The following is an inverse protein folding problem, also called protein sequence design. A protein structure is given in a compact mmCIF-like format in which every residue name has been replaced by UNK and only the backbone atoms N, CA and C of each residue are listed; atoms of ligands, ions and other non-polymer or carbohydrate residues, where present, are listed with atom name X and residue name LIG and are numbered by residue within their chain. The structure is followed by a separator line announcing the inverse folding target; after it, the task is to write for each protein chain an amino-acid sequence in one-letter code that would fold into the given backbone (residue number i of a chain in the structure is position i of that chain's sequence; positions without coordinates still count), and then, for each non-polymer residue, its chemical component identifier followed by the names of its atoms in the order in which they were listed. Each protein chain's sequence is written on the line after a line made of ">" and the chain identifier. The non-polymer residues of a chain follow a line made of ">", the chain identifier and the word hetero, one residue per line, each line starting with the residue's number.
data_IF_016702414424
#
_entry.id   IF_016702414424
#
_cell.length_a   1.000
_cell.length_b   1.000
_cell.length_c   1.000
_cell.angle_alpha   90.00
_cell.angle_beta   90.00
_cell.angle_gamma   90.00
#
_symmetry.space_group_name_H-M   'P 1'
#
loop_
_entity.id
_entity.type
_entity.pdbx_description
1 polymer ?
#
# COMPACT_ATOMS: atom_id res chain seq x y z
N UNK A 1 58.27 -0.74 -33.90
CA UNK A 1 58.26 0.02 -32.95
C UNK A 1 57.53 0.52 -32.86
N UNK A 2 56.59 1.42 -33.49
CA UNK A 2 55.16 2.36 -33.20
C UNK A 2 54.58 1.42 -31.76
N UNK A 3 54.22 0.10 -32.07
CA UNK A 3 53.17 -0.27 -31.16
C UNK A 3 54.09 -0.74 -29.93
N UNK A 4 54.94 -0.97 -30.13
CA UNK A 4 56.01 -1.12 -28.69
C UNK A 4 56.61 -0.23 -27.93
N UNK A 5 56.48 1.13 -28.58
CA UNK A 5 56.60 2.59 -27.93
C UNK A 5 55.26 2.80 -27.42
N UNK A 6 54.05 2.23 -27.88
CA UNK A 6 52.74 2.32 -27.35
C UNK A 6 52.29 1.91 -26.19
N UNK A 7 52.62 0.45 -26.33
CA UNK A 7 52.64 -0.57 -24.48
C UNK A 7 53.27 0.10 -23.92
N UNK A 8 54.74 0.17 -24.30
CA UNK A 8 55.77 1.09 -23.36
C UNK A 8 54.90 1.98 -22.60
N UNK A 9 54.50 3.35 -23.16
CA UNK A 9 54.18 4.40 -22.70
C UNK A 9 52.83 4.50 -21.85
N UNK A 10 51.89 3.29 -22.51
CA UNK A 10 50.61 3.00 -22.08
C UNK A 10 50.64 2.30 -19.98
N UNK A 11 51.81 1.51 -20.51
CA UNK A 11 52.24 0.33 -19.26
C UNK A 11 52.58 1.42 -18.19
N UNK A 12 53.54 2.31 -18.53
CA UNK A 12 54.39 3.11 -17.63
C UNK A 12 53.40 4.58 -16.96
N UNK A 13 52.63 4.77 -17.76
CA UNK A 13 51.37 6.15 -17.69
C UNK A 13 50.42 6.10 -17.82
N UNK A 14 49.83 4.84 -17.01
CA UNK A 14 48.97 4.19 -17.23
C UNK A 14 47.69 5.37 -16.18
N UNK A 15 48.68 5.62 -14.77
CA UNK A 15 48.39 6.31 -13.55
C UNK A 15 47.69 8.08 -14.15
N UNK A 16 48.40 8.41 -15.35
CA UNK A 16 47.89 9.49 -15.86
C UNK A 16 46.24 9.91 -16.49
N UNK A 17 45.97 8.40 -16.42
CA UNK A 17 44.59 8.07 -17.13
C UNK A 17 44.50 9.05 -18.39
N UNK A 18 45.51 9.41 -19.65
CA UNK A 18 45.57 9.87 -20.68
C UNK A 18 45.00 8.88 -22.29
N UNK A 19 44.30 9.18 -22.69
CA UNK A 19 43.53 8.27 -23.75
C UNK A 19 44.67 7.75 -24.43
N UNK A 20 43.80 6.42 -25.31
CA UNK A 20 44.93 5.44 -25.56
C UNK A 20 45.39 6.30 -27.50
N UNK A 21 44.12 7.36 -28.06
CA UNK A 21 44.58 7.99 -28.81
C UNK A 21 45.46 8.76 -29.12
N UNK A 22 45.67 9.79 -27.14
CA UNK A 22 46.59 10.49 -27.41
C UNK A 22 48.27 9.65 -27.30
N UNK A 23 47.96 9.23 -26.30
CA UNK A 23 49.48 8.18 -26.72
C UNK A 23 49.72 7.28 -27.73
N UNK A 24 48.64 6.70 -28.52
CA UNK A 24 49.46 6.29 -29.62
C UNK A 24 49.73 7.27 -30.43
N UNK A 25 49.18 8.45 -30.76
CA UNK A 25 49.50 9.53 -31.34
C UNK A 25 51.13 10.02 -30.91
N UNK A 26 51.63 9.88 -29.67
CA UNK A 26 53.01 10.59 -29.36
C UNK A 26 53.91 9.32 -29.67
N UNK A 27 53.45 7.97 -29.06
CA UNK A 27 54.36 7.15 -30.01
C UNK A 27 54.46 6.94 -31.34
N UNK A 28 53.73 7.03 -32.17
CA UNK A 28 53.72 7.36 -33.72
C UNK A 28 54.85 8.70 -33.86
N UNK A 29 54.80 10.14 -33.10
CA UNK A 29 55.62 10.92 -33.33
C UNK A 29 57.25 10.34 -32.75
N UNK A 30 57.26 9.74 -31.39
CA UNK A 30 58.53 9.20 -31.43
C UNK A 30 59.49 8.31 -32.42
N UNK A 31 58.55 7.37 -33.00
CA UNK A 31 58.89 6.28 -34.10
C UNK A 31 59.24 6.78 -35.26
N UNK A 32 58.36 8.07 -35.71
CA UNK A 32 59.01 8.90 -36.87
C UNK A 32 60.26 9.47 -36.43
N UNK A 33 60.49 9.58 -35.38
CA UNK A 33 62.40 10.38 -35.55
C UNK A 33 63.13 9.36 -35.73
N UNK A 34 62.87 8.16 -35.41
CA UNK A 34 63.64 6.46 -35.99
C UNK A 34 64.77 6.30 -35.08
N UNK A 35 65.01 7.13 -34.12
CA UNK A 35 66.15 6.91 -33.20
C UNK A 35 65.97 6.52 -32.06
N UNK A 36 64.53 5.61 -32.02
CA UNK A 36 63.99 4.68 -31.07
C UNK A 36 64.39 3.07 -31.43
N UNK A 37 65.14 2.48 -30.55
CA UNK A 37 65.57 0.82 -30.93
C UNK A 37 65.01 -0.15 -29.39
N UNK A 38 65.16 -0.82 -29.13
CA UNK A 38 64.50 -1.68 -28.71
C UNK A 38 65.63 -1.99 -27.25
N UNK A 39 67.15 -1.18 -27.19
CA UNK A 39 68.32 -1.28 -26.38
C UNK A 39 67.66 0.46 -25.20
N UNK A 40 67.15 1.44 -26.23
CA UNK A 40 66.95 2.91 -25.56
C UNK A 40 65.47 2.56 -25.33
N UNK A 41 64.54 2.51 -25.42
CA UNK A 41 63.29 2.06 -25.23
C UNK A 41 63.12 2.77 -24.00
N UNK A 42 62.93 2.10 -22.87
CA UNK A 42 63.09 2.27 -21.51
C UNK A 42 63.37 3.83 -20.95
N UNK A 43 64.47 4.45 -21.56
CA UNK A 43 65.06 5.97 -21.19
C UNK A 43 64.22 6.80 -22.60
N UNK A 44 63.61 6.32 -23.23
CA UNK A 44 63.14 7.47 -24.65
C UNK A 44 61.55 7.68 -23.73
N UNK A 45 60.91 6.29 -23.06
CA UNK A 45 59.71 6.56 -22.50
C UNK A 45 60.03 6.89 -21.35
N UNK A 46 60.65 7.13 -20.34
CA UNK A 46 61.06 7.51 -19.19
C UNK A 46 61.05 9.36 -19.42
N UNK A 47 61.77 9.70 -20.53
CA UNK A 47 61.98 10.98 -20.65
C UNK A 47 60.33 11.41 -21.23
N UNK A 48 59.36 11.51 -21.63
CA UNK A 48 58.36 11.51 -21.94
C UNK A 48 57.91 12.19 -20.08
N UNK A 49 57.81 11.47 -19.38
CA UNK A 49 56.97 12.24 -18.14
C UNK A 49 56.43 13.07 -17.88
N UNK A 50 57.92 14.29 -17.98
CA UNK A 50 57.14 15.59 -17.96
C UNK A 50 56.03 16.32 -18.83
N UNK A 51 56.45 16.03 -20.59
CA UNK A 51 55.50 16.14 -21.02
C UNK A 51 54.10 15.60 -21.25
N UNK A 52 53.55 14.08 -20.77
CA UNK A 52 52.60 13.68 -20.65
C UNK A 52 51.96 14.15 -19.24
N UNK A 53 52.88 14.63 -18.57
CA UNK A 53 52.39 15.01 -16.70
C UNK A 53 51.74 15.96 -16.85
N UNK A 54 52.38 17.14 -17.67
CA UNK A 54 52.30 18.65 -17.96
C UNK A 54 50.60 18.98 -18.97
N UNK A 55 50.03 17.51 -20.12
CA UNK A 55 49.10 17.53 -20.66
C UNK A 55 48.18 17.12 -19.69
N UNK A 56 48.02 15.66 -18.87
CA UNK A 56 47.07 15.28 -17.64
C UNK A 56 46.79 16.44 -17.01
N UNK A 57 47.74 17.40 -16.56
CA UNK A 57 47.66 18.41 -15.81
C UNK A 57 46.42 20.01 -16.40
N UNK A 58 46.97 19.79 -18.04
CA UNK A 58 45.93 21.36 -18.72
C UNK A 58 44.62 20.19 -19.11
N UNK A 59 44.56 19.29 -19.53
CA UNK A 59 43.24 18.36 -19.34
C UNK A 59 42.89 18.76 -18.24
N UNK A 60 42.89 18.48 -17.05
CA UNK A 60 42.16 18.29 -15.88
C UNK A 60 41.66 19.73 -15.36
N UNK A 61 42.71 20.75 -15.65
CA UNK A 61 42.41 22.29 -15.47
C UNK A 61 41.16 22.79 -16.37
N UNK A 62 41.02 21.95 -17.65
CA UNK A 62 40.46 22.55 -18.22
C UNK A 62 38.67 21.96 -17.92
N UNK A 63 39.15 21.04 -17.60
CA UNK A 63 37.70 19.86 -17.59
C UNK A 63 37.29 20.64 -16.23
N UNK A 64 37.66 21.19 -14.92
CA UNK A 64 37.68 21.84 -13.83
C UNK A 64 37.06 22.98 -13.91
N UNK A 65 37.91 23.96 -15.28
CA UNK A 65 36.93 25.24 -15.66
C UNK A 65 36.19 25.09 -16.18
N UNK A 66 35.75 24.21 -16.83
CA UNK A 66 34.40 24.33 -17.79
C UNK A 66 32.99 23.31 -16.55
N UNK A 67 33.24 22.76 -16.08
CA UNK A 67 32.58 21.82 -14.92
C UNK A 67 32.31 23.70 -14.29
N UNK A 68 33.24 24.30 -13.50
CA UNK A 68 32.84 25.38 -12.51
C UNK A 68 31.88 26.80 -13.36
N UNK A 69 32.53 26.78 -14.39
CA UNK A 69 31.71 27.91 -15.56
C UNK A 69 30.10 26.97 -15.66
N UNK A 70 30.07 25.78 -16.18
CA UNK A 70 28.58 25.40 -16.05
C UNK A 70 27.68 24.87 -14.86
N UNK A 71 28.56 24.88 -14.14
CA UNK A 71 27.70 25.13 -12.85
C UNK A 71 27.62 26.32 -12.23
N UNK A 72 28.32 27.62 -12.28
CA UNK A 72 27.92 29.03 -12.51
C UNK A 72 26.79 29.67 -13.18
N UNK A 73 26.70 28.98 -14.32
CA UNK A 73 25.78 29.21 -15.45
C UNK A 73 24.37 28.91 -15.06
N UNK A 74 24.17 27.59 -14.71
CA UNK A 74 23.08 27.23 -13.90
C UNK A 74 22.12 27.70 -12.78
N UNK A 75 23.37 27.99 -12.06
CA UNK A 75 22.77 28.41 -10.95
C UNK A 75 22.49 30.03 -11.28
N UNK A 76 23.02 31.05 -11.82
CA UNK A 76 22.20 31.96 -12.39
C UNK A 76 20.57 31.83 -13.24
N UNK A 77 20.91 30.98 -14.06
CA UNK A 77 19.53 30.71 -14.38
C UNK A 77 18.23 30.06 -13.75
N UNK A 78 18.96 29.37 -12.40
CA UNK A 78 17.88 28.91 -11.45
C UNK A 78 17.55 29.81 -10.51
N UNK A 79 18.52 30.82 -10.25
CA UNK A 79 17.76 32.13 -9.60
C UNK A 79 17.16 33.22 -10.64
N UNK A 80 17.39 33.23 -11.92
CA UNK A 80 16.45 34.01 -12.98
C UNK A 80 15.32 33.38 -12.59
N UNK A 81 14.77 32.15 -12.58
CA UNK A 81 13.67 31.63 -12.79
C UNK A 81 12.91 31.59 -11.97
N UNK A 82 13.46 31.54 -10.58
CA UNK A 82 12.99 31.53 -9.22
C UNK A 82 12.39 32.82 -8.99
N UNK A 83 13.10 34.30 -9.58
CA UNK A 83 12.96 35.46 -9.40
C UNK A 83 11.81 35.88 -10.42
N UNK A 84 11.97 35.26 -11.70
CA UNK A 84 10.78 35.70 -12.41
C UNK A 84 9.40 34.98 -11.88
N UNK A 85 9.59 34.08 -11.29
CA UNK A 85 8.25 33.07 -11.08
C UNK A 85 7.82 33.63 -9.71
N UNK A 86 8.76 34.63 -8.66
CA UNK A 86 8.49 35.06 -7.59
C UNK A 86 7.91 36.80 -8.26
N UNK A 87 7.78 37.06 -9.13
CA UNK A 87 7.84 38.42 -9.75
C UNK A 87 6.42 38.12 -10.72
N UNK A 88 6.08 37.37 -11.27
CA UNK A 88 4.39 36.31 -11.63
C UNK A 88 3.82 36.16 -10.83
N UNK A 89 4.05 36.10 -9.38
CA UNK A 89 3.07 35.38 -8.21
C UNK A 89 2.67 36.65 -7.72
N UNK A 90 3.68 37.78 -7.12
CA UNK A 90 3.25 38.75 -7.03
C UNK A 90 2.26 39.53 -7.72
N UNK A 91 2.53 40.08 -9.21
CA UNK A 91 1.83 40.45 -9.96
C UNK A 91 0.23 39.85 -10.31
N UNK A 92 0.21 38.63 -10.00
CA UNK A 92 -1.42 37.84 -10.07
C UNK A 92 -1.85 38.10 -8.85
N UNK A 93 -0.91 38.06 -7.80
CA UNK A 93 -1.88 38.03 -5.97
C UNK A 93 -2.28 40.10 -6.16
N UNK A 94 -1.28 40.85 -6.42
CA UNK A 94 -1.86 42.24 -7.01
C UNK A 94 -2.73 42.46 -7.80
N UNK A 95 -3.11 41.76 -8.90
CA UNK A 95 -4.25 41.74 -9.48
C UNK A 95 -5.60 41.18 -8.96
N UNK A 96 -5.32 39.90 -8.33
CA UNK A 96 -6.22 39.55 -7.41
C UNK A 96 -6.61 40.33 -6.52
N UNK A 97 -5.91 41.38 -6.03
CA UNK A 97 -5.84 42.26 -4.77
C UNK A 97 -6.78 43.52 -5.49
N UNK A 98 -6.51 44.24 -6.72
CA UNK A 98 -7.19 44.73 -7.23
C UNK A 98 -8.39 44.39 -7.94
N UNK A 99 -8.87 43.08 -8.35
CA UNK A 99 -10.07 43.38 -8.58
C UNK A 99 -10.79 42.43 -7.70
N UNK A 100 -10.32 41.95 -6.45
CA UNK A 100 -10.97 42.12 -5.02
C UNK A 100 -11.93 42.97 -4.27
N UNK A 101 -10.64 44.64 -5.03
CA UNK A 101 -11.58 45.77 -4.13
C UNK A 101 -12.37 46.01 -5.34
N UNK A 102 -12.92 45.83 -6.03
CA UNK A 102 -13.81 46.04 -7.59
C UNK A 102 -14.98 45.21 -7.16
N UNK A 103 -14.86 43.78 -6.84
CA UNK A 103 -15.85 42.81 -6.83
C UNK A 103 -17.37 43.34 -6.22
N UNK A 104 -18.35 43.62 -6.44
CA UNK A 104 -19.35 43.89 -6.19
C UNK A 104 -19.93 43.24 -4.99
N UNK A 105 -20.57 43.39 -3.72
CA UNK A 105 -20.90 42.57 -2.96
C UNK A 105 -21.71 41.26 -2.71
N UNK A 106 -22.56 41.16 -4.16
CA UNK A 106 -23.41 40.17 -4.69
C UNK A 106 -22.53 39.35 -5.35
N UNK A 107 -20.92 39.40 -5.49
CA UNK A 107 -20.72 38.28 -6.14
C UNK A 107 -19.64 37.51 -5.32
N UNK A 108 -19.37 38.42 -3.71
CA UNK A 108 -18.54 37.86 -3.04
C UNK A 108 -19.74 36.95 -1.98
N UNK A 109 -20.89 37.35 -2.06
CA UNK A 109 -21.99 36.14 -1.51
C UNK A 109 -22.30 34.99 -2.14
N UNK A 110 -22.35 35.34 -3.78
CA UNK A 110 -22.06 34.16 -4.40
C UNK A 110 -21.39 33.18 -4.08
N UNK A 111 -19.70 33.49 -4.52
CA UNK A 111 -18.69 32.54 -4.24
C UNK A 111 -18.75 32.20 -3.16
N UNK A 112 -19.33 32.77 -2.08
CA UNK A 112 -19.69 32.32 -0.53
C UNK A 112 -20.65 31.19 -0.36
N UNK A 113 -21.60 31.29 -1.34
CA UNK A 113 -23.00 30.56 -1.19
C UNK A 113 -22.33 29.20 -2.23
N UNK A 114 -21.39 29.52 -2.96
CA UNK A 114 -21.28 28.03 -3.64
C UNK A 114 -20.18 27.08 -2.67
N UNK A 115 -19.49 27.80 -2.23
CA UNK A 115 -18.68 27.30 -0.90
C UNK A 115 -19.11 26.59 0.12
N UNK A 116 -20.27 26.78 0.14
CA UNK A 116 -21.55 26.32 1.61
C UNK A 116 -21.69 24.98 1.00
N UNK A 117 -22.61 25.53 -0.49
CA UNK A 117 -23.23 24.40 -0.97
C UNK A 117 -22.35 22.97 -1.36
N UNK A 118 -20.79 23.53 -2.36
CA UNK A 118 -20.35 22.30 -1.72
C UNK A 118 -19.90 21.69 -1.17
N UNK A 119 -19.60 22.34 0.44
CA UNK A 119 -19.31 21.59 1.91
C UNK A 119 -20.57 21.11 1.59
N UNK A 120 -21.71 21.37 2.24
CA UNK A 120 -23.11 20.46 2.42
C UNK A 120 -23.08 19.31 1.28
N UNK A 121 -23.23 19.36 0.31
CA UNK A 121 -23.35 18.42 -0.88
C UNK A 121 -22.05 17.36 -0.62
N UNK A 122 -21.14 17.26 -0.18
CA UNK A 122 -19.91 16.44 0.78
C UNK A 122 -20.38 15.60 1.70
N UNK A 123 -21.21 16.86 2.75
CA UNK A 123 -21.41 16.03 4.01
C UNK A 123 -22.91 15.36 3.90
N UNK A 124 -23.54 15.88 3.06
CA UNK A 124 -24.71 14.74 3.00
C UNK A 124 -24.36 13.34 1.73
N UNK A 125 -23.50 13.45 1.35
CA UNK A 125 -22.84 12.50 0.77
C UNK A 125 -22.88 11.37 1.60
N UNK A 126 -22.18 12.03 2.52
CA UNK A 126 -21.42 10.88 3.56
C UNK A 126 -22.74 10.05 4.80
N UNK A 127 -23.68 11.23 4.85
CA UNK A 127 -25.24 10.95 6.06
C UNK A 127 -25.28 9.77 4.79
N UNK A 128 -25.61 9.89 3.30
CA UNK A 128 -26.30 9.40 2.32
C UNK A 128 -25.45 7.84 2.67
N UNK A 129 -24.29 7.59 2.70
CA UNK A 129 -23.75 6.20 2.88
C UNK A 129 -23.71 5.45 4.14
N UNK A 130 -23.40 6.64 5.17
CA UNK A 130 -23.88 5.95 6.33
C UNK A 130 -24.98 5.67 6.78
N UNK A 131 -26.22 6.44 6.69
CA UNK A 131 -27.36 5.65 6.46
C UNK A 131 -27.70 4.06 5.28
N UNK A 132 -27.30 4.57 4.48
CA UNK A 132 -26.60 2.90 3.87
C UNK A 132 -26.68 1.64 4.61
N UNK A 133 -25.36 1.89 4.85
CA UNK A 133 -24.84 1.05 5.88
C UNK A 133 -25.78 0.28 7.03
N UNK A 134 -26.52 1.43 7.54
CA UNK A 134 -27.04 0.82 8.68
C UNK A 134 -28.05 0.56 8.24
N UNK A 135 -29.13 0.69 7.20
CA UNK A 135 -30.08 0.30 6.60
C UNK A 135 -29.87 -1.51 6.41
N UNK A 136 -28.62 -1.70 5.11
CA UNK A 136 -27.97 -2.96 5.56
C UNK A 136 -28.29 -4.08 6.17
N UNK A 137 -27.45 -2.96 7.28
CA UNK A 137 -27.41 -3.85 8.53
C UNK A 137 -28.51 -4.34 9.19
N UNK A 138 -29.58 -3.59 9.40
CA UNK A 138 -30.95 -3.40 9.68
C UNK A 138 -31.55 -4.70 8.92
N UNK A 139 -31.91 -4.65 7.90
CA UNK A 139 -31.81 -5.70 6.62
C UNK A 139 -31.56 -7.01 7.26
N UNK A 140 -30.24 -6.91 7.04
CA UNK A 140 -29.86 -8.36 7.85
C UNK A 140 -29.83 -8.87 9.29
N UNK A 141 -30.47 -7.95 9.91
CA UNK A 141 -30.56 -8.52 11.23
C UNK A 141 -32.17 -8.87 11.60
N UNK A 142 -32.80 -8.23 10.90
CA UNK A 142 -34.18 -8.63 10.58
C UNK A 142 -34.33 -10.53 9.84
N UNK A 143 -33.36 -10.07 8.78
CA UNK A 143 -33.51 -11.61 8.29
C UNK A 143 -32.95 -12.80 9.27
N UNK A 144 -32.09 -12.94 10.00
CA UNK A 144 -31.83 -13.69 10.95
C UNK A 144 -32.37 -13.83 12.04
N UNK A 145 -33.41 -12.63 12.78
CA UNK A 145 -34.49 -12.84 13.32
C UNK A 145 -35.43 -13.53 13.01
N UNK A 146 -36.16 -13.66 12.02
CA UNK A 146 -37.02 -13.96 11.24
C UNK A 146 -36.73 -15.39 11.14
N UNK A 147 -35.49 -15.77 10.83
CA UNK A 147 -35.03 -16.75 10.66
C UNK A 147 -35.10 -17.79 11.78
N UNK A 148 -34.67 -16.94 12.60
CA UNK A 148 -34.52 -17.85 14.12
C UNK A 148 -35.72 -18.27 14.57
N UNK A 149 -36.64 -17.35 14.27
CA UNK A 149 -38.25 -17.51 14.93
C UNK A 149 -38.74 -18.80 14.02
N UNK A 150 -38.32 -18.71 12.66
CA UNK A 150 -38.67 -19.72 11.84
C UNK A 150 -38.13 -21.29 12.40
N UNK A 151 -36.87 -21.31 12.72
CA UNK A 151 -36.67 -22.32 13.40
C UNK A 151 -36.88 -22.80 14.87
N UNK A 152 -36.88 -21.73 15.74
CA UNK A 152 -37.81 -21.76 16.98
C UNK A 152 -39.42 -22.48 16.39
N UNK A 153 -39.64 -21.71 16.18
CA UNK A 153 -41.09 -22.41 15.90
C UNK A 153 -41.22 -23.92 15.27
N UNK A 154 -40.34 -24.37 14.50
CA UNK A 154 -40.67 -25.60 13.90
C UNK A 154 -39.76 -26.31 14.88
N UNK A 155 -38.87 -26.11 15.44
CA UNK A 155 -38.77 -26.85 16.43
C UNK A 155 -39.86 -27.41 17.74
N UNK A 156 -40.02 -26.51 18.15
CA UNK A 156 -41.27 -26.65 18.76
C UNK A 156 -42.89 -27.33 18.40
N UNK A 157 -42.85 -27.13 17.00
CA UNK A 157 -44.23 -28.24 16.53
C UNK A 157 -43.49 -29.36 16.17
N UNK A 158 -42.71 -29.57 15.95
CA UNK A 158 -41.68 -31.30 15.83
C UNK A 158 -41.69 -31.82 17.55
N UNK A 159 -41.67 -31.17 18.72
CA UNK A 159 -42.02 -31.66 19.97
C UNK A 159 -40.42 -31.56 20.16
N UNK A 160 -39.27 -30.78 19.69
CA UNK A 160 -38.30 -30.54 20.35
C UNK A 160 -38.19 -30.32 21.66
N UNK A 161 -37.24 -30.93 22.51
CA UNK A 161 -37.02 -30.14 23.95
C UNK A 161 -36.64 -28.89 24.11
N UNK A 162 -36.71 -28.06 24.99
CA UNK A 162 -36.06 -26.85 25.31
C UNK A 162 -35.15 -26.72 24.79
N UNK A 163 -34.10 -27.75 26.31
CA UNK A 163 -32.57 -28.04 26.18
C UNK A 163 -31.97 -28.56 24.77
N UNK A 164 -32.78 -29.13 24.10
CA UNK A 164 -32.03 -29.19 22.22
C UNK A 164 -32.44 -27.86 21.56
N UNK A 165 -33.21 -27.21 21.46
CA UNK A 165 -33.96 -26.10 21.16
C UNK A 165 -32.55 -24.50 21.80
N UNK A 166 -32.19 -24.68 23.11
CA UNK A 166 -31.19 -24.20 23.60
C UNK A 166 -29.94 -24.08 23.24
N UNK A 167 -29.70 -25.38 22.98
CA UNK A 167 -28.04 -25.68 22.41
C UNK A 167 -27.73 -25.75 20.88
N UNK A 168 -28.88 -25.30 20.24
CA UNK A 168 -29.17 -24.77 18.77
C UNK A 168 -28.85 -25.78 17.96
N UNK A 169 -29.29 -25.01 16.62
CA UNK A 169 -28.50 -26.42 15.74
C UNK A 169 -27.97 -25.79 14.68
N UNK A 170 -27.23 -26.41 14.09
CA UNK A 170 -26.58 -26.55 13.15
C UNK A 170 -27.10 -26.39 11.60
N UNK A 171 -27.83 -25.25 11.10
CA UNK A 171 -28.16 -25.02 9.87
C UNK A 171 -27.35 -24.14 9.42
N UNK A 172 -26.82 -24.16 8.26
CA UNK A 172 -25.86 -23.34 7.51
C UNK A 172 -27.00 -21.76 7.14
N UNK A 173 -26.47 -20.61 7.28
CA UNK A 173 -27.05 -19.64 7.11
C UNK A 173 -28.21 -19.09 5.69
N UNK A 174 -27.66 -20.01 4.58
CA UNK A 174 -28.15 -20.43 3.58
C UNK A 174 -29.75 -21.05 3.35
N UNK A 175 -29.43 -22.17 4.22
CA UNK A 175 -31.15 -23.30 4.41
C UNK A 175 -32.16 -22.14 4.04
N UNK A 176 -32.41 -22.71 2.81
CA UNK A 176 -34.33 -22.89 3.02
C UNK A 176 -35.39 -23.29 4.01
N UNK A 177 -36.24 -23.24 3.74
CA UNK A 177 -37.33 -23.19 4.64
C UNK A 177 -37.75 -25.34 4.62
N UNK A 178 -37.35 -25.95 3.14
CA UNK A 178 -37.52 -27.46 3.12
C UNK A 178 -35.97 -27.96 3.97
N UNK A 179 -34.86 -27.26 3.42
CA UNK A 179 -33.97 -27.83 4.43
C UNK A 179 -33.76 -27.62 5.99
N UNK A 180 -34.29 -26.55 6.66
CA UNK A 180 -34.70 -26.46 7.89
C UNK A 180 -35.54 -27.23 8.35
N UNK A 181 -36.88 -27.54 7.73
CA UNK A 181 -37.68 -28.47 7.78
C UNK A 181 -36.40 -30.30 7.96
N UNK A 182 -36.28 -30.44 7.03
CA UNK A 182 -35.77 -31.83 7.19
C UNK A 182 -34.68 -32.14 8.07
N UNK A 183 -33.56 -30.82 8.43
CA UNK A 183 -32.96 -31.23 9.62
C UNK A 183 -33.55 -31.21 10.83
N UNK A 184 -34.35 -30.51 11.32
CA UNK A 184 -34.95 -30.59 12.68
C UNK A 184 -35.88 -31.76 12.63
N UNK A 185 -36.78 -32.23 11.18
CA UNK A 185 -37.37 -33.41 11.29
C UNK A 185 -36.49 -35.27 11.93
N UNK A 186 -34.96 -34.89 10.98
CA UNK A 186 -33.98 -35.63 11.63
C UNK A 186 -33.38 -35.27 13.17
N UNK A 187 -33.54 -34.38 13.56
CA UNK A 187 -33.45 -34.08 15.01
C UNK A 187 -34.33 -34.80 15.86
N UNK A 188 -35.57 -34.33 15.71
CA UNK A 188 -36.95 -34.95 16.33
C UNK A 188 -37.08 -36.15 16.26
N UNK A 189 -36.59 -36.76 15.16
CA UNK A 189 -37.21 -38.39 15.49
C UNK A 189 -35.50 -39.26 15.77
N UNK A 190 -34.49 -38.60 15.49
CA UNK A 190 -32.71 -38.80 16.85
C UNK A 190 -33.59 -38.74 18.27
N UNK A 191 -34.14 -37.78 18.49
CA UNK A 191 -34.73 -37.88 19.89
C UNK A 191 -35.78 -38.99 20.60
N UNK A 192 -36.75 -39.10 19.32
CA UNK A 192 -37.80 -40.21 20.26
C UNK A 192 -37.43 -41.30 19.81
N UNK A 193 -36.62 -41.99 18.57
CA UNK A 193 -35.30 -43.09 18.71
C UNK A 193 -34.72 -43.51 19.79
N UNK A 194 -33.72 -42.30 20.42
CA UNK A 194 -33.09 -42.51 21.73
C UNK A 194 -33.82 -42.27 23.08
N UNK A 195 -34.84 -42.70 22.77
CA UNK A 195 -36.11 -42.27 24.52
C UNK A 195 -35.38 -41.34 25.19
N UNK A 196 -34.95 -39.92 24.92
CA UNK A 196 -34.65 -39.12 25.53
C UNK A 196 -35.53 -38.00 26.49
N UNK A 197 -35.11 -37.78 27.10
CA UNK A 197 -36.26 -37.30 28.45
C UNK A 197 -36.47 -36.09 27.62
N UNK A 198 -37.58 -35.33 27.90
CA UNK A 198 -37.48 -33.92 27.71
C UNK A 198 -37.29 -33.11 28.93
N UNK A 199 -36.88 -33.40 29.65
CA UNK A 199 -36.10 -32.31 30.20
C UNK A 199 -34.44 -33.19 30.52
N UNK A 200 -33.73 -32.42 29.83
CA UNK A 200 -31.98 -32.47 30.02
C UNK A 200 -31.16 -32.28 31.62
N UNK A 201 -32.03 -31.97 32.85
CA UNK A 201 -31.71 -32.00 34.06
C UNK A 201 -31.89 -32.97 34.48
N UNK A 202 -30.71 -34.37 33.58
CA UNK A 202 -30.53 -35.16 34.82
C UNK A 202 -30.99 -35.26 36.59
N UNK A 203 -31.11 -36.13 36.79
CA UNK A 203 -31.53 -36.04 38.40
C UNK A 203 -30.40 -35.96 39.04
N UNK A 204 -30.16 -34.68 39.22
CA UNK A 204 -28.69 -34.77 40.12
C UNK A 204 -29.77 -34.62 42.01
N UNK A 205 -29.34 -35.98 41.83
CA UNK A 205 -29.13 -36.20 43.88
C UNK A 205 -28.15 -35.30 44.66
N UNK A 206 -28.74 -34.01 44.25
CA UNK A 206 -28.32 -33.18 45.86
C UNK A 206 -28.67 -33.76 46.77
N UNK A 207 -28.06 -34.40 47.41
CA UNK A 207 -28.39 -34.62 48.72
C UNK A 207 -29.12 -35.34 49.56
N UNK A 208 -29.03 -36.63 48.59
CA UNK A 208 -29.73 -37.76 49.29
C UNK A 208 -30.99 -38.15 49.28
N UNK A 209 -31.78 -37.14 49.26
CA UNK A 209 -33.07 -37.59 49.27
C UNK A 209 -34.29 -36.89 47.78
N UNK A 210 -34.67 -37.44 47.30
CA UNK A 210 -35.40 -36.91 46.01
C UNK A 210 -36.98 -36.44 46.25
N UNK A 211 -36.60 -35.57 46.10
CA UNK A 211 -37.83 -34.65 46.62
C UNK A 211 -39.40 -35.07 45.60
N UNK A 212 -40.54 -34.80 46.81
CA UNK A 212 -41.65 -35.56 46.46
C UNK A 212 -41.79 -35.30 44.53
N UNK A 213 -42.23 -34.27 44.42
CA UNK A 213 -42.22 -34.14 42.90
C UNK A 213 -40.55 -34.72 42.03
N UNK A 214 -39.80 -35.25 42.23
CA UNK A 214 -38.86 -35.69 41.67
C UNK A 214 -39.04 -37.49 41.39
N UNK A 215 -39.42 -37.66 42.75
CA UNK A 215 -40.10 -39.26 42.92
C UNK A 215 -41.60 -39.29 41.68
N UNK A 216 -42.03 -38.42 41.68
CA UNK A 216 -43.62 -38.12 41.00
C UNK A 216 -42.99 -37.97 39.72
N UNK A 217 -42.17 -37.86 39.25
CA UNK A 217 -41.45 -37.17 37.47
C UNK A 217 -41.06 -38.33 37.24
N UNK A 218 -39.92 -38.92 38.31
CA UNK A 218 -39.49 -40.46 37.83
C UNK A 218 -40.56 -41.70 38.07
N UNK A 219 -41.75 -41.81 38.61
CA UNK A 219 -43.19 -42.90 38.80
C UNK A 219 -43.69 -42.51 37.22
N UNK A 220 -43.96 -41.11 36.81
CA UNK A 220 -44.27 -40.89 35.71
C UNK A 220 -44.00 -41.21 34.47
N UNK A 221 -42.18 -41.08 34.47
CA UNK A 221 -41.79 -41.46 33.44
C UNK A 221 -41.30 -43.21 33.68
N UNK A 222 -41.36 -43.69 34.77
CA UNK A 222 -41.58 -45.40 34.30
C UNK A 222 -42.94 -45.96 34.18
N UNK A 223 -43.97 -45.29 34.13
CA UNK A 223 -45.41 -45.72 33.48
C UNK A 223 -45.48 -45.34 32.16
N UNK A 224 -44.63 -46.03 30.77
CA UNK A 224 -44.82 -46.32 29.51
C UNK A 224 -45.22 -47.58 29.54
#
# INVERSE_FOLDING_TARGET
>A
MKEKIFNALKQEYKALGLSDEILQGHANALAAIGLVTDENLSAVVAAQKDFLTGLQSGIDKRVTTAREKALADAKKTEDEAKAEAERKKAEEDAKKAAENKDKPEWQKEMDKRFEEFSKKEVEREKEFKALQEKYEALEKEKAESARANTILSKAKELGIPEWRIKEGFAISAEADEAAINSHLTTVATNLKTANLPSNRLGHVLDDGKPSEEQISDIANSLIH
#
